data_IF_694481922496
#
_entry.id   IF_694481922496
#
_cell.length_a   1.000
_cell.length_b   1.000
_cell.length_c   1.000
_cell.angle_alpha   90.00
_cell.angle_beta   90.00
_cell.angle_gamma   90.00
#
_symmetry.space_group_name_H-M   'P 1'
#
loop_
_entity.id
_entity.type
_entity.pdbx_description
1 polymer ?
#
# COMPACT_ATOMS: atom_id res chain seq x y z
N UNK A 1 -1.85 -17.18 25.74
CA UNK A 1 -2.21 -16.07 24.69
C UNK A 1 -1.85 -16.66 23.33
N UNK A 2 -2.68 -16.62 22.56
CA UNK A 2 -2.20 -16.68 21.37
C UNK A 2 -1.41 -15.61 20.11
N UNK A 3 -0.06 -15.72 19.49
CA UNK A 3 0.01 -15.04 18.51
C UNK A 3 -0.99 -13.73 18.00
N UNK A 4 -0.77 -12.91 18.34
CA UNK A 4 -1.46 -11.33 17.22
C UNK A 4 -2.59 -11.46 18.19
N UNK A 5 -3.01 -12.03 19.56
CA UNK A 5 -4.20 -11.88 19.88
C UNK A 5 -4.91 -10.12 20.15
N UNK A 6 -6.21 -9.82 19.72
CA UNK A 6 -6.28 -8.27 19.37
C UNK A 6 -6.93 -7.97 20.25
N UNK A 7 -7.13 -8.27 21.05
CA UNK A 7 -6.91 -8.41 22.91
C UNK A 7 -6.39 -7.20 23.73
N UNK A 8 -4.81 -7.86 23.34
CA UNK A 8 -3.57 -7.33 23.82
C UNK A 8 -2.83 -6.81 22.77
N UNK A 9 -2.84 -6.48 21.73
CA UNK A 9 -1.88 -6.07 20.52
C UNK A 9 -2.73 -5.02 20.00
N UNK A 10 -2.24 -4.11 19.62
CA UNK A 10 -2.88 -2.71 18.49
C UNK A 10 -2.17 -3.13 17.46
N UNK A 11 -2.83 -3.04 16.24
CA UNK A 11 -2.56 -3.05 14.97
C UNK A 11 -2.41 -1.99 14.64
N UNK A 12 -1.06 -1.66 13.34
CA UNK A 12 -0.36 -0.66 12.84
C UNK A 12 -1.88 0.79 12.60
N UNK A 13 -2.77 0.69 12.04
CA UNK A 13 -3.96 0.99 11.66
C UNK A 13 -4.30 2.08 12.76
N UNK A 14 -5.28 1.09 13.67
CA UNK A 14 -5.81 1.52 15.08
C UNK A 14 -4.50 2.55 15.80
N UNK A 15 -3.06 1.98 15.75
CA UNK A 15 -2.10 2.81 16.39
C UNK A 15 -2.37 4.03 15.91
N UNK A 16 -2.39 4.13 14.53
CA UNK A 16 -1.86 5.50 13.99
C UNK A 16 -3.02 6.43 13.97
N UNK A 17 -3.88 5.75 14.13
CA UNK A 17 -5.44 6.33 14.12
C UNK A 17 -5.83 7.42 15.82
N UNK A 18 -5.47 6.19 16.67
CA UNK A 18 -5.42 6.53 18.03
C UNK A 18 -4.16 7.96 18.60
N UNK A 19 -2.94 7.64 17.71
CA UNK A 19 -1.96 8.22 17.65
C UNK A 19 -1.92 10.04 17.49
N UNK A 20 -2.69 10.48 16.85
CA UNK A 20 -3.15 11.27 15.66
C UNK A 20 -4.45 12.06 16.43
N UNK A 21 -5.31 11.05 17.04
CA UNK A 21 -6.73 11.28 17.78
C UNK A 21 -5.98 11.61 19.69
N UNK A 22 -4.97 11.16 19.93
CA UNK A 22 -4.39 11.30 21.46
C UNK A 22 -5.25 10.60 22.32
N UNK A 23 -5.67 9.55 21.75
CA UNK A 23 -6.60 8.52 22.51
C UNK A 23 -5.35 7.33 23.05
N UNK A 24 -6.25 7.11 24.00
CA UNK A 24 -4.89 5.78 25.21
C UNK A 24 -5.65 4.95 25.00
N UNK A 25 -4.37 3.90 24.67
CA UNK A 25 -4.74 2.33 24.89
C UNK A 25 -3.66 1.70 25.49
N UNK A 26 -4.35 0.56 26.50
CA UNK A 26 -3.20 -0.44 27.18
C UNK A 26 -3.07 -1.31 26.62
N UNK A 27 -3.61 -1.34 25.34
CA UNK A 27 -2.62 -2.62 24.37
C UNK A 27 -1.24 -2.20 24.02
N UNK A 28 -0.65 -3.40 23.88
CA UNK A 28 0.75 -3.28 23.42
C UNK A 28 0.87 -2.59 21.85
N UNK A 29 1.91 -1.61 21.88
CA UNK A 29 1.71 -1.05 20.25
C UNK A 29 2.60 -1.39 19.40
N UNK A 30 2.50 -1.47 18.22
CA UNK A 30 3.20 -1.88 17.45
C UNK A 30 5.00 -2.13 17.57
N UNK A 31 5.33 -0.62 18.08
CA UNK A 31 6.65 -0.18 18.31
C UNK A 31 7.11 -0.97 19.46
N UNK A 32 6.67 -1.67 20.68
CA UNK A 32 6.97 -2.35 21.80
C UNK A 32 6.65 -3.21 21.22
N UNK A 33 5.78 -4.42 20.50
CA UNK A 33 5.93 -5.87 19.70
C UNK A 33 7.35 -5.66 19.01
N UNK A 34 7.54 -4.67 18.29
CA UNK A 34 8.79 -4.80 17.74
C UNK A 34 10.27 -5.03 18.63
N UNK A 35 10.23 -3.83 19.71
CA UNK A 35 10.94 -4.06 20.63
C UNK A 35 11.47 -4.81 21.19
N UNK A 36 10.17 -5.56 21.65
CA UNK A 36 10.17 -7.24 22.48
C UNK A 36 10.65 -8.54 21.55
N UNK A 37 10.62 -8.05 20.12
CA UNK A 37 11.14 -9.17 19.22
C UNK A 37 12.55 -8.74 19.03
N UNK A 38 12.91 -7.75 18.90
CA UNK A 38 14.73 -7.66 18.94
C UNK A 38 15.29 -7.52 20.03
N UNK A 39 14.37 -7.67 21.23
CA UNK A 39 14.82 -8.23 22.58
C UNK A 39 15.15 -9.40 23.00
N UNK A 40 14.31 -10.20 22.29
CA UNK A 40 14.41 -12.00 22.16
C UNK A 40 15.37 -12.32 21.27
N UNK A 41 15.63 -11.99 20.14
CA UNK A 41 16.69 -12.44 18.69
C UNK A 41 17.94 -11.98 19.95
N UNK A 42 18.30 -10.72 20.47
CA UNK A 42 19.40 -9.80 21.16
C UNK A 42 19.99 -10.90 21.94
N UNK A 43 18.73 -11.69 23.54
CA UNK A 43 19.26 -12.39 23.80
C UNK A 43 19.60 -13.69 24.26
N UNK A 44 18.70 -14.24 22.81
CA UNK A 44 18.78 -15.94 21.96
C UNK A 44 20.75 -15.65 21.45
N UNK A 45 21.04 -14.58 20.50
CA UNK A 45 22.03 -14.49 19.97
C UNK A 45 23.09 -14.42 21.02
N UNK A 46 22.94 -13.87 21.90
CA UNK A 46 24.32 -13.35 23.23
C UNK A 46 24.47 -15.40 23.76
N UNK A 47 23.24 -15.85 24.18
CA UNK A 47 23.16 -17.37 24.82
C UNK A 47 23.81 -18.44 23.72
N UNK A 48 23.88 -18.17 22.34
CA UNK A 48 24.34 -18.64 21.47
C UNK A 48 26.17 -18.69 21.53
N UNK A 49 26.05 -17.09 21.66
CA UNK A 49 27.90 -16.59 21.85
C UNK A 49 28.41 -17.21 23.11
N UNK A 50 27.95 -17.84 24.23
CA UNK A 50 27.84 -17.66 25.02
C UNK A 50 28.21 -19.66 25.14
N UNK A 51 27.36 -20.11 24.29
CA UNK A 51 27.38 -21.40 24.35
C UNK A 51 28.69 -21.96 22.81
N UNK A 52 28.94 -21.12 22.39
CA UNK A 52 30.02 -21.12 21.39
C UNK A 52 31.31 -20.92 22.04
N UNK A 53 31.29 -20.83 23.36
CA UNK A 53 32.62 -20.56 23.84
C UNK A 53 33.21 -21.95 24.71
N UNK A 54 31.98 -22.82 24.85
CA UNK A 54 32.49 -24.74 25.10
C UNK A 54 32.83 -25.36 24.07
N UNK A 55 34.29 -25.73 24.39
CA UNK A 55 35.01 -26.46 23.24
C UNK A 55 34.04 -27.88 23.01
N UNK A 56 33.67 -28.28 24.20
CA UNK A 56 32.61 -29.50 24.08
C UNK A 56 31.62 -29.73 23.23
N UNK A 57 31.43 -28.65 22.40
CA UNK A 57 30.28 -28.57 21.92
C UNK A 57 30.31 -28.06 20.32
N UNK A 58 31.99 -28.24 19.98
CA UNK A 58 32.23 -27.69 18.52
C UNK A 58 31.80 -28.90 17.58
N UNK A 59 32.14 -29.84 17.94
CA UNK A 59 31.48 -30.97 16.96
C UNK A 59 30.15 -31.89 17.67
N UNK A 60 29.42 -31.39 18.55
CA UNK A 60 27.83 -31.67 18.81
C UNK A 60 27.39 -31.83 17.86
N UNK A 61 26.58 -32.46 17.30
CA UNK A 61 25.60 -32.12 15.82
C UNK A 61 24.58 -31.92 16.70
N UNK A 62 23.96 -32.17 17.73
CA UNK A 62 22.71 -31.77 18.72
C UNK A 62 23.00 -29.87 18.39
N UNK A 63 23.96 -29.68 19.14
CA UNK A 63 24.00 -28.79 19.40
C UNK A 63 24.10 -27.64 18.21
N UNK A 64 24.73 -27.99 17.13
CA UNK A 64 25.17 -27.46 15.94
C UNK A 64 23.83 -27.11 15.06
N UNK A 65 22.49 -28.64 14.99
CA UNK A 65 21.44 -28.43 15.18
C UNK A 65 20.60 -27.22 15.42
N UNK A 66 20.49 -27.33 16.79
CA UNK A 66 20.22 -26.11 17.72
C UNK A 66 20.20 -24.90 17.27
N UNK A 67 21.69 -24.51 17.21
CA UNK A 67 22.55 -23.29 17.00
C UNK A 67 22.03 -23.05 15.74
N UNK A 68 21.14 -23.90 14.09
CA UNK A 68 20.90 -23.40 13.38
C UNK A 68 19.61 -23.05 13.50
N UNK A 69 18.91 -23.93 13.98
CA UNK A 69 17.04 -23.35 14.39
C UNK A 69 16.95 -21.76 15.25
N UNK A 70 17.79 -21.74 16.60
CA UNK A 70 17.74 -20.77 17.04
C UNK A 70 18.12 -19.60 16.14
N UNK A 71 19.40 -19.29 15.16
CA UNK A 71 19.79 -18.37 14.31
C UNK A 71 18.49 -18.30 12.94
N UNK A 72 18.07 -18.75 12.81
CA UNK A 72 17.09 -18.92 12.11
C UNK A 72 15.72 -18.21 12.64
N UNK A 73 15.52 -18.60 14.13
CA UNK A 73 14.31 -18.28 14.73
C UNK A 73 14.88 -16.14 15.15
N UNK A 74 15.71 -16.36 15.50
CA UNK A 74 16.52 -14.60 15.24
C UNK A 74 16.53 -13.73 14.23
N UNK A 75 16.70 -14.09 12.96
CA UNK A 75 16.36 -13.73 11.80
C UNK A 75 15.13 -13.20 11.60
N UNK A 76 14.60 -14.51 11.73
CA UNK A 76 12.49 -14.21 12.16
C UNK A 76 12.36 -13.44 12.89
N UNK A 77 12.49 -13.30 14.08
CA UNK A 77 12.40 -12.19 14.74
C UNK A 77 12.55 -11.07 14.49
N UNK A 78 13.71 -10.54 14.10
CA UNK A 78 14.50 -9.35 13.37
C UNK A 78 13.52 -8.95 12.04
N UNK A 79 13.12 -9.57 11.04
CA UNK A 79 12.45 -9.56 10.37
C UNK A 79 11.10 -8.99 10.43
N UNK A 80 10.41 -9.47 11.49
CA UNK A 80 9.20 -9.16 11.75
C UNK A 80 9.22 -8.18 13.01
N UNK A 81 10.37 -7.83 13.42
CA UNK A 81 10.20 -6.66 14.02
C UNK A 81 10.20 -5.26 13.13
N UNK A 82 11.41 -5.22 11.98
CA UNK A 82 11.27 -4.14 11.13
C UNK A 82 10.09 -4.58 10.34
N UNK A 83 9.43 -5.43 9.89
CA UNK A 83 7.78 -5.17 9.06
C UNK A 83 6.78 -4.77 10.41
N UNK A 84 6.50 -4.41 11.20
CA UNK A 84 6.18 -4.21 12.92
C UNK A 84 6.47 -2.76 11.93
N UNK A 85 7.55 -2.71 12.23
CA UNK A 85 7.77 -0.93 12.46
C UNK A 85 7.74 -0.35 11.08
N UNK A 86 7.64 -0.72 9.78
CA UNK A 86 7.99 -0.93 8.67
C UNK A 86 6.19 -0.51 8.73
N UNK A 87 5.39 -1.29 8.91
CA UNK A 87 3.65 -1.26 8.65
C UNK A 87 2.89 0.23 9.57
N UNK A 88 3.52 0.38 10.93
CA UNK A 88 3.42 1.24 11.86
C UNK A 88 3.84 3.27 11.45
N UNK A 89 4.84 2.95 10.61
CA UNK A 89 5.63 4.33 10.12
C UNK A 89 5.07 4.62 9.29
N UNK A 90 4.17 3.38 8.08
CA UNK A 90 3.54 3.86 6.65
C UNK A 90 2.23 4.37 7.25
N UNK A 91 1.47 3.53 8.02
CA UNK A 91 0.25 4.13 8.56
C UNK A 91 0.26 5.59 9.00
N UNK A 92 0.98 5.81 10.34
CA UNK A 92 1.40 7.10 10.37
C UNK A 92 1.60 8.34 9.83
N UNK A 93 2.24 7.53 8.79
CA UNK A 93 2.75 8.79 7.33
C UNK A 93 1.32 9.03 6.71
N UNK A 94 0.36 8.10 6.40
CA UNK A 94 -1.02 7.97 5.56
C UNK A 94 -1.57 9.02 6.82
N UNK A 95 -1.69 8.77 7.80
CA UNK A 95 -2.65 9.43 8.51
C UNK A 95 -1.84 11.08 8.57
N UNK A 96 -0.60 11.27 8.92
CA UNK A 96 -0.36 12.77 8.82
C UNK A 96 0.67 13.46 7.85
N UNK A 97 0.90 12.97 6.59
CA UNK A 97 1.60 13.19 5.45
C UNK A 97 3.06 13.40 5.99
N UNK A 98 3.90 13.05 6.80
CA UNK A 98 4.61 13.13 7.52
C UNK A 98 6.24 12.64 6.60
N UNK A 99 6.64 13.18 5.44
CA UNK A 99 7.67 12.48 4.96
C UNK A 99 8.68 11.75 6.15
N UNK A 100 9.20 12.40 7.02
CA UNK A 100 10.15 11.71 7.75
C UNK A 100 9.78 9.94 8.50
N UNK A 101 8.41 9.66 8.41
CA UNK A 101 7.87 8.89 8.87
C UNK A 101 7.89 7.44 7.44
N UNK A 102 7.58 8.23 6.43
CA UNK A 102 7.93 7.34 5.17
C UNK A 102 9.08 6.72 4.97
N UNK A 103 10.13 8.02 5.24
CA UNK A 103 11.74 7.31 4.95
C UNK A 103 12.23 6.36 6.13
N UNK A 104 11.63 6.61 7.39
CA UNK A 104 11.36 5.36 8.39
C UNK A 104 11.38 4.31 8.27
N UNK A 105 9.98 4.23 7.61
CA UNK A 105 9.15 2.63 6.88
C UNK A 105 9.57 2.34 5.89
N UNK A 106 10.80 2.89 5.04
CA UNK A 106 11.53 2.55 3.88
C UNK A 106 12.77 1.74 4.52
N UNK A 107 13.38 2.65 5.08
CA UNK A 107 14.85 2.32 5.84
C UNK A 107 14.53 1.20 6.72
N UNK A 108 13.13 0.66 7.63
CA UNK A 108 12.77 -0.43 8.32
C UNK A 108 12.53 -1.85 7.54
N UNK A 109 12.25 -1.29 6.11
CA UNK A 109 11.77 -2.17 5.15
C UNK A 109 12.78 -2.94 4.14
N UNK A 110 13.81 -2.53 3.84
CA UNK A 110 15.33 -2.61 3.59
C UNK A 110 16.47 -3.70 4.66
N UNK A 111 15.79 -3.40 6.39
CA UNK A 111 16.56 -3.85 7.25
C UNK A 111 15.96 -5.39 7.10
N UNK A 112 14.37 -5.25 7.13
CA UNK A 112 13.33 -6.50 6.81
C UNK A 112 14.26 -7.69 5.65
N UNK A 113 14.18 -6.52 4.54
CA UNK A 113 14.71 -7.42 3.43
C UNK A 113 16.54 -7.96 3.88
N UNK A 114 17.34 -7.47 4.01
CA UNK A 114 18.42 -7.79 4.99
C UNK A 114 18.68 -9.31 5.59
N UNK A 115 17.56 -8.77 6.81
CA UNK A 115 17.34 -9.95 7.79
C UNK A 115 16.37 -11.78 6.98
N UNK A 116 15.78 -11.02 5.70
CA UNK A 116 15.36 -12.35 5.01
C UNK A 116 16.73 -12.73 4.60
N UNK A 117 17.53 -12.11 3.76
CA UNK A 117 18.25 -12.61 2.87
C UNK A 117 19.09 -13.51 4.08
N UNK A 118 19.43 -12.69 5.12
CA UNK A 118 20.61 -13.77 5.87
C UNK A 118 19.69 -15.15 6.33
N UNK A 119 18.40 -15.13 6.38
CA UNK A 119 17.69 -16.13 6.99
C UNK A 119 18.01 -17.12 5.71
N UNK A 120 17.34 -17.06 4.41
CA UNK A 120 17.70 -17.48 3.30
C UNK A 120 19.21 -18.32 3.33
N UNK A 121 20.22 -17.34 3.61
CA UNK A 121 21.20 -18.18 3.53
C UNK A 121 22.11 -19.03 4.38
N UNK A 122 21.29 -18.69 5.86
CA UNK A 122 21.48 -19.95 6.89
C UNK A 122 20.43 -20.59 6.64
N UNK A 123 19.57 -20.94 6.60
CA UNK A 123 18.63 -21.76 6.13
C UNK A 123 18.76 -23.05 4.82
N UNK A 124 19.85 -22.80 4.10
CA UNK A 124 20.22 -23.01 2.69
C UNK A 124 20.29 -24.94 3.41
N UNK A 125 21.11 -25.15 4.31
CA UNK A 125 21.00 -26.48 4.95
C UNK A 125 19.83 -27.23 4.78
N UNK A 126 18.71 -26.92 5.18
CA UNK A 126 17.54 -27.43 5.18
C UNK A 126 16.60 -27.73 4.07
N UNK A 127 15.79 -28.63 3.92
CA UNK A 127 15.05 -29.03 2.79
C UNK A 127 14.45 -28.34 2.18
N UNK A 128 14.35 -28.28 0.44
CA UNK A 128 13.38 -27.34 0.01
C UNK A 128 11.75 -27.17 0.04
N UNK A 129 11.91 -28.38 0.95
CA UNK A 129 9.65 -28.40 1.19
C UNK A 129 9.41 -28.20 2.65
N UNK A 130 9.65 -27.81 3.43
CA UNK A 130 9.39 -27.47 4.94
C UNK A 130 7.75 -27.13 5.10
N UNK A 131 7.33 -27.85 5.97
CA UNK A 131 5.91 -27.62 6.10
C UNK A 131 5.85 -26.15 7.07
N UNK A 132 5.28 -25.32 6.25
CA UNK A 132 5.44 -23.97 7.51
C UNK A 132 4.21 -23.54 7.36
N UNK A 133 3.31 -24.19 8.06
CA UNK A 133 1.54 -24.32 8.58
C UNK A 133 0.80 -24.80 7.46
N UNK A 134 -0.05 -23.97 7.09
CA UNK A 134 -0.59 -24.28 5.55
C UNK A 134 -0.32 -24.24 4.46
N UNK A 135 1.38 -23.61 4.52
CA UNK A 135 1.80 -23.82 3.81
C UNK A 135 3.12 -24.78 3.57
N UNK A 136 3.53 -24.89 2.20
CA UNK A 136 4.94 -25.65 1.76
C UNK A 136 5.98 -24.75 1.51
N UNK A 137 7.44 -25.36 1.63
CA UNK A 137 8.48 -24.99 0.46
C UNK A 137 9.80 -24.21 1.55
N UNK A 138 10.54 -23.14 1.02
CA UNK A 138 11.44 -22.67 1.58
C UNK A 138 11.59 -21.48 1.81
N UNK A 139 12.11 -20.40 2.76
CA UNK A 139 11.94 -19.43 2.96
C UNK A 139 12.79 -18.32 1.73
N UNK A 140 13.40 -18.96 1.38
CA UNK A 140 13.95 -18.44 -0.34
C UNK A 140 13.16 -18.45 -1.14
N UNK A 141 11.69 -19.11 -0.92
CA UNK A 141 10.58 -18.72 -2.05
C UNK A 141 9.61 -17.26 -1.98
N UNK A 142 9.83 -16.60 -0.89
CA UNK A 142 8.75 -15.36 -0.39
C UNK A 142 10.07 -14.34 -0.77
N UNK A 143 11.16 -14.62 -1.06
CA UNK A 143 12.24 -13.54 -1.09
C UNK A 143 11.32 -12.60 -1.84
N UNK A 144 11.04 -12.61 -3.27
CA UNK A 144 10.68 -12.19 -4.37
C UNK A 144 9.53 -11.01 -3.49
N UNK A 145 8.74 -11.42 -2.90
CA UNK A 145 7.44 -10.95 -1.82
C UNK A 145 8.15 -9.63 -1.17
N UNK A 146 9.13 -10.06 -0.12
CA UNK A 146 9.99 -9.25 0.47
C UNK A 146 10.61 -8.24 -0.05
N UNK A 147 10.99 -8.45 -1.00
CA UNK A 147 11.27 -7.33 -2.45
C UNK A 147 10.70 -6.55 -3.14
N UNK A 148 9.62 -7.06 -2.69
CA UNK A 148 8.26 -6.53 -3.20
C UNK A 148 7.79 -5.37 -2.26
N UNK A 149 7.67 -5.65 -1.02
CA UNK A 149 7.74 -4.67 0.25
C UNK A 149 8.49 -3.14 -0.18
N UNK A 150 9.46 -3.42 -0.09
CA UNK A 150 10.95 -2.43 -0.75
C UNK A 150 10.48 -1.44 -1.91
N UNK A 151 9.90 -2.64 -3.27
CA UNK A 151 9.52 -1.46 -4.36
C UNK A 151 8.31 -0.63 -4.26
N UNK A 152 7.33 -1.36 -3.21
CA UNK A 152 6.15 -0.67 -2.94
C UNK A 152 6.14 0.10 -2.38
N UNK A 153 7.25 0.89 -1.62
CA UNK A 153 7.71 1.82 -0.81
C UNK A 153 8.30 2.60 -1.73
N UNK A 154 8.91 2.52 -2.52
CA UNK A 154 9.45 3.10 -3.39
C UNK A 154 8.73 3.75 -3.99
N UNK A 155 7.33 3.45 -4.44
CA UNK A 155 6.38 3.65 -5.16
C UNK A 155 5.46 5.02 -4.56
N UNK A 156 5.89 4.15 -3.17
CA UNK A 156 4.97 4.98 -2.38
C UNK A 156 5.43 6.32 -2.15
N UNK A 157 6.79 6.29 -2.18
CA UNK A 157 7.82 7.78 -1.84
C UNK A 157 7.84 8.62 -3.08
N UNK A 158 7.98 7.85 -4.49
CA UNK A 158 7.54 8.59 -5.91
C UNK A 158 6.57 9.29 -5.80
N UNK A 159 5.14 8.57 -5.36
CA UNK A 159 3.54 9.55 -5.47
C UNK A 159 3.43 10.33 -5.02
N UNK A 160 4.38 10.28 -3.09
CA UNK A 160 4.40 11.04 -2.39
C UNK A 160 5.27 12.88 -3.08
N UNK A 161 6.04 12.25 -3.47
CA UNK A 161 7.26 13.42 -4.07
C UNK A 161 6.43 13.85 -4.88
N UNK A 162 6.08 13.35 -5.91
CA UNK A 162 5.18 14.15 -7.17
C UNK A 162 4.10 14.69 -6.95
N UNK A 163 3.19 13.92 -6.41
CA UNK A 163 2.17 14.69 -5.58
C UNK A 163 2.23 15.74 -4.35
N UNK A 164 2.55 15.82 -3.78
CA UNK A 164 3.37 16.01 -2.01
C UNK A 164 1.78 15.89 -1.45
N UNK A 165 1.36 16.80 -0.39
CA UNK A 165 0.08 16.82 -0.04
C UNK A 165 -0.78 17.22 -0.74
N UNK A 166 -2.15 16.57 -0.99
CA UNK A 166 -3.04 16.94 -1.62
C UNK A 166 -4.51 17.00 -0.51
N UNK A 167 -5.58 17.75 -1.35
CA UNK A 167 -6.46 18.02 -0.29
C UNK A 167 -7.70 16.33 -0.61
N UNK A 168 -8.03 15.80 -1.79
CA UNK A 168 -8.48 14.83 -2.11
C UNK A 168 -7.76 14.08 -3.19
N UNK A 169 -7.27 12.76 -3.32
CA UNK A 169 -7.17 11.83 -4.40
C UNK A 169 -8.45 10.74 -4.35
N UNK A 170 -8.57 10.90 -5.94
CA UNK A 170 -9.38 9.71 -6.34
C UNK A 170 -8.70 8.56 -7.27
N UNK A 171 -8.80 7.05 -7.22
CA UNK A 171 -8.21 6.09 -7.85
C UNK A 171 -9.70 5.75 -8.61
N UNK A 172 -9.88 5.16 -9.95
CA UNK A 172 -11.56 5.11 -10.80
C UNK A 172 -11.14 3.94 -10.71
N UNK A 173 -12.01 3.09 -10.86
CA UNK A 173 -11.80 1.65 -11.42
C UNK A 173 -12.91 0.96 -10.69
N UNK A 174 -13.63 -0.56 -10.79
CA UNK A 174 -14.13 -1.21 -10.26
C UNK A 174 -14.17 -1.51 -8.90
N UNK A 175 -15.02 -1.49 -8.19
CA UNK A 175 -14.75 -2.02 -6.80
C UNK A 175 -14.49 -3.37 -7.04
N UNK A 176 -13.66 -4.37 -6.48
CA UNK A 176 -13.47 -5.61 -6.41
C UNK A 176 -14.62 -6.10 -5.62
N UNK A 177 -15.67 -6.98 -5.86
CA UNK A 177 -16.78 -7.87 -5.48
C UNK A 177 -16.26 -9.00 -4.76
N UNK A 178 -16.00 -8.90 -3.40
CA UNK A 178 -15.90 -10.21 -2.48
C UNK A 178 -17.11 -10.87 -2.63
N UNK A 179 -16.90 -12.25 -3.17
CA UNK A 179 -18.27 -13.16 -2.89
C UNK A 179 -18.53 -13.41 -1.73
N UNK A 180 -19.82 -13.74 -1.99
CA UNK A 180 -20.74 -14.18 -0.51
C UNK A 180 -19.36 -15.10 0.35
N UNK A 181 -19.61 -14.50 1.90
CA UNK A 181 -18.52 -15.19 2.69
C UNK A 181 -17.94 -16.74 2.79
N UNK A 182 -17.60 -16.89 1.58
CA UNK A 182 -17.28 -19.04 1.77
C UNK A 182 -16.98 -18.97 3.16
N UNK A 183 -16.97 -20.08 3.94
CA UNK A 183 -16.34 -20.39 5.12
C UNK A 183 -14.99 -20.52 4.67
N UNK A 184 -13.98 -20.44 4.13
CA UNK A 184 -12.89 -20.27 3.14
C UNK A 184 -11.69 -19.00 3.46
N UNK A 185 -11.71 -18.43 5.12
CA UNK A 185 -11.01 -17.52 5.03
C UNK A 185 -9.85 -17.19 4.55
N UNK A 186 -9.11 -17.99 3.10
CA UNK A 186 -8.05 -17.85 2.44
C UNK A 186 -8.32 -17.40 1.14
N UNK A 187 -9.49 -16.97 0.79
CA UNK A 187 -9.75 -16.27 -0.67
C UNK A 187 -10.57 -14.85 -0.77
N UNK A 188 -10.09 -13.81 0.23
CA UNK A 188 -9.97 -12.39 0.25
C UNK A 188 -9.64 -11.88 -0.95
N UNK A 189 -10.19 -11.52 -2.17
CA UNK A 189 -9.28 -10.64 -3.29
C UNK A 189 -9.05 -9.57 -2.28
N UNK A 190 -7.39 -9.31 -2.50
CA UNK A 190 -7.29 -7.40 -2.25
C UNK A 190 -7.64 -6.52 -3.21
N UNK A 191 -7.87 -5.83 -2.96
CA UNK A 191 -8.38 -4.35 -3.94
C UNK A 191 -6.98 -3.61 -3.70
N UNK A 192 -6.61 -3.19 -4.41
CA UNK A 192 -4.87 -2.45 -4.88
C UNK A 192 -5.39 -1.18 -5.49
N UNK A 193 -5.79 -0.50 -4.37
CA UNK A 193 -6.27 1.01 -3.98
C UNK A 193 -5.15 1.59 -3.38
N UNK A 194 -4.35 2.37 -4.25
CA UNK A 194 -3.39 3.32 -3.76
C UNK A 194 -3.62 3.84 -2.26
N UNK A 195 -2.87 3.96 -1.07
CA UNK A 195 -3.54 4.41 -0.23
C UNK A 195 -3.06 6.16 0.01
N UNK A 196 -4.06 6.70 0.35
CA UNK A 196 -4.20 8.15 0.29
C UNK A 196 -5.62 8.60 -0.98
N UNK A 197 -5.45 7.83 -1.86
CA UNK A 197 -7.04 7.55 -2.87
C UNK A 197 -7.72 6.91 -2.18
N UNK A 198 -9.14 7.67 -2.98
CA UNK A 198 -10.14 7.47 -2.71
C UNK A 198 -11.18 6.32 -3.85
N UNK A 199 -11.03 5.06 -3.95
CA UNK A 199 -11.97 3.88 -5.45
C UNK A 199 -12.95 4.90 -5.44
N UNK A 200 -13.18 5.23 -6.66
CA UNK A 200 -14.39 5.65 -7.22
C UNK A 200 -15.10 4.74 -8.61
N UNK A 201 -16.28 3.79 -7.88
CA UNK A 201 -15.86 2.99 -9.21
C UNK A 201 -17.96 3.93 -9.99
N UNK A 202 -18.33 3.07 -11.23
CA UNK A 202 -19.08 3.86 -12.06
C UNK A 202 -20.30 3.80 -11.05
N UNK A 203 -20.68 3.43 -10.38
CA UNK A 203 -22.36 3.02 -9.48
C UNK A 203 -21.75 4.16 -8.19
N UNK A 204 -20.73 5.07 -8.28
CA UNK A 204 -20.55 6.15 -6.99
C UNK A 204 -20.94 7.41 -7.21
N UNK A 205 -22.10 7.11 -7.22
CA UNK A 205 -22.96 8.37 -7.65
C UNK A 205 -22.72 9.75 -6.58
N UNK A 206 -23.19 11.04 -6.91
CA UNK A 206 -22.55 12.08 -5.77
C UNK A 206 -23.60 12.02 -4.72
N UNK A 207 -22.78 12.12 -3.58
CA UNK A 207 -23.41 12.21 -2.08
C UNK A 207 -22.98 13.28 -1.23
N UNK A 208 -24.26 13.68 -0.91
CA UNK A 208 -23.69 15.64 -0.04
C UNK A 208 -23.00 14.92 1.11
N UNK A 209 -23.29 14.10 2.05
CA UNK A 209 -22.58 13.58 2.91
C UNK A 209 -21.00 12.82 2.88
N UNK A 210 -20.76 12.70 1.65
CA UNK A 210 -19.71 11.80 1.78
C UNK A 210 -18.92 13.29 1.02
N UNK A 211 -19.46 13.85 -0.34
CA UNK A 211 -19.08 15.22 -0.50
C UNK A 211 -18.24 14.79 -1.92
N UNK A 212 -18.71 13.68 -2.51
CA UNK A 212 -17.79 13.42 -4.00
C UNK A 212 -18.92 12.28 -5.49
N UNK A 213 -18.85 12.25 -6.07
CA UNK A 213 -18.62 11.37 -6.62
C UNK A 213 -19.76 11.82 -8.27
N UNK A 214 -20.59 10.82 -8.76
CA UNK A 214 -20.40 10.75 -10.28
C UNK A 214 -22.12 12.06 -10.18
N UNK A 215 -21.90 13.08 -10.56
CA UNK A 215 -23.35 13.80 -11.33
C UNK A 215 -24.26 13.52 -12.18
N UNK A 216 -23.51 12.94 -13.11
CA UNK A 216 -24.03 12.44 -14.52
C UNK A 216 -23.33 11.51 -14.60
N UNK A 217 -24.07 10.22 -14.59
CA UNK A 217 -23.73 8.47 -14.71
C UNK A 217 -24.27 8.92 -16.14
N UNK A 218 -23.25 8.78 -16.88
CA UNK A 218 -23.56 8.63 -18.67
C UNK A 218 -23.12 6.85 -18.75
N UNK A 219 -22.97 6.14 -19.94
CA UNK A 219 -22.40 4.84 -19.68
C UNK A 219 -20.86 4.71 -19.01
N UNK A 220 -20.78 4.89 -17.80
CA UNK A 220 -19.70 5.02 -17.53
C UNK A 220 -18.87 2.88 -17.37
N UNK A 221 -18.13 2.83 -17.64
CA UNK A 221 -17.90 1.79 -17.50
C UNK A 221 -16.26 1.70 -16.78
N UNK A 222 -16.24 0.70 -16.05
CA UNK A 222 -14.67 0.42 -15.35
C UNK A 222 -14.02 -0.40 -15.82
N UNK A 223 -12.66 -0.73 -16.55
CA UNK A 223 -11.52 -1.63 -16.46
C UNK A 223 -10.89 -1.75 -14.91
N UNK A 224 -10.69 -3.37 -14.40
CA UNK A 224 -10.07 -3.33 -13.00
C UNK A 224 -9.46 -4.38 -13.53
N UNK A 225 -8.00 -4.53 -13.25
CA UNK A 225 -7.15 -5.43 -13.35
C UNK A 225 -7.88 -6.68 -12.70
N UNK A 226 -7.20 -7.57 -12.79
CA UNK A 226 -7.54 -8.76 -11.77
C UNK A 226 -7.48 -8.89 -10.51
N UNK A 227 -8.21 -9.11 -9.53
CA UNK A 227 -7.69 -9.00 -7.98
C UNK A 227 -6.63 -9.87 -7.50
N UNK A 228 -5.83 -9.54 -6.47
CA UNK A 228 -4.58 -10.36 -6.08
C UNK A 228 -4.78 -11.61 -5.35
N UNK A 229 -4.89 -12.45 -5.72
CA UNK A 229 -5.63 -13.16 -4.44
C UNK A 229 -4.58 -13.37 -2.78
N UNK A 230 -5.35 -12.88 -2.18
CA UNK A 230 -4.75 -12.95 -1.02
C UNK A 230 -3.58 -14.07 -0.29
N UNK A 231 -3.74 -15.09 -0.62
CA UNK A 231 -2.69 -15.87 -0.77
C UNK A 231 -1.36 -16.14 -1.22
N UNK A 232 -1.30 -15.26 -2.58
CA UNK A 232 -0.49 -14.33 -3.47
C UNK A 232 0.34 -13.42 -2.02
N UNK A 233 0.08 -12.39 -1.50
CA UNK A 233 0.14 -11.76 -0.92
C UNK A 233 1.21 -12.30 0.84
N UNK A 234 0.05 -12.86 1.04
CA UNK A 234 0.56 -13.55 1.89
C UNK A 234 1.66 -14.77 1.94
N UNK A 235 2.56 -14.82 0.44
CA UNK A 235 3.66 -15.82 0.56
C UNK A 235 3.17 -17.06 0.68
N UNK A 236 1.71 -17.49 0.36
CA UNK A 236 0.97 -18.78 0.74
C UNK A 236 1.39 -19.60 -0.49
N UNK A 237 2.02 -20.44 -0.39
CA UNK A 237 2.05 -21.83 -1.10
C UNK A 237 1.86 -23.20 -0.97
N UNK A 238 0.49 -23.35 -1.43
CA UNK A 238 -0.01 -24.59 -1.35
C UNK A 238 0.72 -26.12 -1.58
N UNK A 239 1.32 -26.78 -0.77
CA UNK A 239 2.20 -28.19 -0.76
C UNK A 239 1.33 -28.97 -1.74
N UNK A 240 2.51 -29.12 -2.95
CA UNK A 240 1.79 -29.66 -4.47
C UNK A 240 1.33 -29.31 -5.15
N UNK A 241 1.63 -27.64 -5.25
CA UNK A 241 1.39 -26.98 -6.10
C UNK A 241 2.56 -25.61 -6.81
N UNK A 242 3.43 -26.19 -7.68
CA UNK A 242 4.53 -25.80 -7.97
C UNK A 242 3.97 -24.26 -8.73
N UNK A 243 3.18 -23.28 -8.03
CA UNK A 243 2.99 -21.90 -8.61
C UNK A 243 4.01 -20.81 -8.18
N UNK A 244 4.71 -20.64 -9.26
CA UNK A 244 5.66 -19.22 -9.24
C UNK A 244 4.84 -18.09 -8.06
N UNK A 245 5.24 -17.28 -7.34
CA UNK A 245 4.91 -15.89 -6.90
C UNK A 245 4.84 -15.27 -8.01
N UNK A 246 3.20 -14.61 -8.28
CA UNK A 246 2.83 -13.86 -8.99
C UNK A 246 3.14 -12.51 -9.00
N UNK A 247 3.59 -11.89 -10.08
CA UNK A 247 3.99 -10.14 -10.05
C UNK A 247 3.43 -9.53 -9.56
N UNK A 248 3.62 -9.37 -8.34
CA UNK A 248 2.57 -8.08 -7.16
C UNK A 248 2.90 -6.40 -8.16
N UNK A 249 2.15 -5.94 -8.69
CA UNK A 249 2.44 -4.61 -9.12
C UNK A 249 3.13 -3.79 -7.82
N UNK A 250 3.92 -2.81 -7.89
CA UNK A 250 4.16 -1.79 -7.24
C UNK A 250 2.93 -0.65 -7.18
N UNK A 251 3.39 -0.13 -8.47
CA UNK A 251 2.10 0.92 -8.90
C UNK A 251 0.62 0.34 -8.90
N UNK A 252 -0.28 1.40 -8.38
CA UNK A 252 -1.52 0.91 -8.85
C UNK A 252 -2.73 1.73 -8.92
N UNK A 253 -1.88 3.35 -8.84
CA UNK A 253 -2.84 4.27 -9.61
C UNK A 253 -3.49 4.17 -11.04
N UNK A 254 -2.45 3.44 -11.87
CA UNK A 254 -2.40 3.71 -13.53
C UNK A 254 -2.97 1.93 -13.93
N UNK A 255 -3.24 1.71 -12.96
CA UNK A 255 -3.69 -0.30 -13.51
C UNK A 255 -5.38 0.10 -13.84
N UNK A 256 -5.71 0.58 -13.33
CA UNK A 256 -7.51 0.41 -12.95
C UNK A 256 -7.83 1.85 -14.05
N UNK A 257 -8.85 2.15 -14.49
CA UNK A 257 -9.80 3.33 -15.23
C UNK A 257 -11.05 3.07 -15.36
N UNK A 258 -11.91 4.10 -15.47
CA UNK A 258 -13.25 4.32 -15.90
C UNK A 258 -13.21 4.94 -17.45
N UNK A 259 -14.23 4.47 -18.28
CA UNK A 259 -14.14 5.31 -19.45
C UNK A 259 -15.91 5.37 -19.94
N UNK A 260 -16.34 6.20 -20.63
CA UNK A 260 -17.31 6.52 -20.94
C UNK A 260 -17.43 6.82 -22.34
N UNK A 261 -18.61 6.75 -23.40
CA UNK A 261 -18.84 6.94 -24.70
C UNK A 261 -19.61 8.12 -24.81
N UNK A 262 -20.35 8.21 -23.93
CA UNK A 262 -20.70 9.96 -23.52
C UNK A 262 -20.66 11.03 -22.84
N UNK A 263 -20.87 12.02 -22.59
CA UNK A 263 -20.43 13.21 -21.44
C UNK A 263 -20.84 12.49 -20.17
N UNK A 264 -19.80 13.03 -19.09
CA UNK A 264 -19.73 12.64 -17.35
C UNK A 264 -18.93 13.38 -16.61
N UNK A 265 -19.78 13.44 -15.41
CA UNK A 265 -19.71 14.84 -14.62
C UNK A 265 -19.30 14.07 -13.18
N UNK A 266 -17.80 14.50 -12.85
CA UNK A 266 -17.61 13.85 -11.46
C UNK A 266 -17.95 15.47 -10.43
N UNK A 267 -17.81 15.54 -9.33
CA UNK A 267 -18.21 16.40 -8.62
C UNK A 267 -17.52 16.48 -7.22
N UNK A 268 -16.49 16.87 -6.63
CA UNK A 268 -15.67 17.07 -5.16
C UNK A 268 -16.09 18.26 -4.44
N UNK A 269 -16.88 18.29 -3.15
CA UNK A 269 -16.35 19.53 -2.23
C UNK A 269 -15.26 19.91 -2.22
N UNK A 270 -15.21 20.96 -2.00
CA UNK A 270 -13.94 21.70 -1.17
C UNK A 270 -14.13 22.69 -1.22
N UNK A 271 -13.82 23.58 0.13
CA UNK A 271 -13.66 24.67 0.04
C UNK A 271 -13.23 26.18 -0.81
N UNK A 272 -13.65 27.20 -1.28
CA UNK A 272 -13.91 28.23 -1.79
C UNK A 272 -12.19 28.83 -1.86
N UNK A 273 -11.16 28.52 -3.22
CA UNK A 273 -10.23 29.05 -2.97
C UNK A 273 -9.40 28.59 -4.75
N UNK A 274 -8.31 28.70 -4.44
CA UNK A 274 -7.53 28.07 -5.79
C UNK A 274 -6.54 26.72 -5.70
N UNK A 275 -7.37 25.59 -6.88
CA UNK A 275 -6.89 24.45 -6.66
C UNK A 275 -5.58 24.01 -8.21
N UNK A 276 -4.63 23.03 -7.75
CA UNK A 276 -4.25 22.49 -9.01
C UNK A 276 -4.90 20.72 -8.62
N UNK A 277 -5.55 20.86 -10.34
CA UNK A 277 -5.99 19.34 -10.26
C UNK A 277 -5.06 18.64 -11.46
N UNK A 278 -4.53 17.63 -11.09
CA UNK A 278 -3.88 16.41 -11.75
C UNK A 278 -4.48 15.52 -12.06
N UNK A 279 -4.60 15.43 -13.52
CA UNK A 279 -5.03 13.99 -14.20
C UNK A 279 -4.32 12.93 -14.76
N UNK A 280 -4.68 11.63 -14.06
CA UNK A 280 -4.08 10.52 -14.58
C UNK A 280 -5.13 9.65 -15.77
N UNK A 281 -4.43 9.52 -16.82
CA UNK A 281 -5.04 8.71 -18.42
C UNK A 281 -4.60 8.37 -18.93
N UNK A 282 -4.73 6.80 -18.76
CA UNK A 282 -3.99 5.89 -19.75
C UNK A 282 -4.84 4.58 -19.72
N UNK A 283 -4.10 3.50 -20.38
CA UNK A 283 -4.66 2.03 -20.74
C UNK A 283 -2.90 1.30 -20.47
N UNK A 284 -2.87 1.04 -19.26
CA UNK A 284 -2.21 0.01 -18.94
C UNK A 284 -2.61 -1.59 -18.35
N UNK A 285 -3.66 -1.74 -19.25
CA UNK A 285 -4.66 -3.16 -19.05
C UNK A 285 -4.00 -3.92 -19.73
N UNK A 286 -4.43 -5.52 -19.01
CA UNK A 286 -3.80 -6.63 -20.13
C UNK A 286 -3.88 -6.84 -21.60
N UNK A 287 -4.90 -5.51 -21.87
CA UNK A 287 -5.62 -5.76 -23.75
C UNK A 287 -5.60 -4.35 -23.84
N UNK A 288 -4.40 -3.50 -23.74
CA UNK A 288 -4.46 -2.34 -24.01
C UNK A 288 -4.67 -1.67 -25.51
N UNK A 289 -5.82 -0.57 -25.17
CA UNK A 289 -6.54 -0.08 -26.37
C UNK A 289 -5.84 1.84 -26.56
N UNK A 290 -5.69 1.88 -27.77
CA UNK A 290 -5.81 2.73 -28.18
C UNK A 290 -7.33 4.23 -27.88
N UNK A 291 -6.98 4.94 -27.27
CA UNK A 291 -8.57 6.10 -26.40
C UNK A 291 -8.25 7.58 -27.10
N UNK A 292 -9.15 7.57 -27.21
CA UNK A 292 -8.96 9.34 -28.40
C UNK A 292 -10.38 9.79 -29.24
N UNK A 293 -10.04 10.93 -29.26
CA UNK A 293 -10.78 12.30 -29.03
C UNK A 293 -11.32 11.94 -27.95
N UNK A 294 -10.84 12.88 -27.11
CA UNK A 294 -11.40 13.28 -25.61
C UNK A 294 -10.96 14.59 -25.24
N UNK A 295 -11.75 15.27 -24.10
CA UNK A 295 -11.31 16.86 -23.37
C UNK A 295 -11.64 16.27 -22.02
N UNK A 296 -11.70 17.12 -21.03
CA UNK A 296 -11.28 17.58 -19.48
C UNK A 296 -11.81 18.65 -19.14
N UNK A 297 -12.79 19.23 -19.13
CA UNK A 297 -13.08 20.60 -18.41
C UNK A 297 -13.43 20.57 -17.11
N UNK A 298 -13.09 21.36 -16.04
CA UNK A 298 -12.95 21.68 -14.71
C UNK A 298 -13.39 22.91 -14.36
N UNK A 299 -14.59 23.18 -13.85
CA UNK A 299 -15.22 24.18 -13.24
C UNK A 299 -15.50 25.78 -14.72
N UNK A 300 -15.69 25.01 -15.71
CA UNK A 300 -15.77 25.86 -16.83
C UNK A 300 -14.49 26.52 -17.31
N UNK A 301 -13.47 26.32 -16.69
CA UNK A 301 -12.12 26.44 -16.98
C UNK A 301 -11.80 25.87 -18.57
N UNK A 302 -10.41 25.78 -18.10
CA UNK A 302 -9.15 25.13 -19.54
C UNK A 302 -10.11 24.25 -19.82
N UNK A 303 -10.17 23.79 -21.22
CA UNK A 303 -10.42 22.06 -21.52
C UNK A 303 -8.96 21.76 -22.25
N UNK A 304 -8.81 20.86 -22.23
CA UNK A 304 -7.39 19.48 -21.91
C UNK A 304 -8.43 18.93 -22.97
N UNK A 305 -7.29 19.01 -24.13
CA UNK A 305 -7.96 17.59 -25.10
C UNK A 305 -6.93 16.60 -25.79
N UNK A 306 -6.89 15.23 -25.77
CA UNK A 306 -5.71 14.47 -25.99
C UNK A 306 -6.50 13.17 -26.42
N UNK A 307 -5.07 12.45 -26.85
CA UNK A 307 -5.44 11.12 -27.83
C UNK A 307 -4.67 10.08 -26.52
N UNK A 308 -4.88 9.22 -26.03
CA UNK A 308 -3.89 8.46 -25.56
C UNK A 308 -3.83 7.17 -26.13
N UNK A 309 -2.33 6.77 -26.68
CA UNK A 309 -1.91 5.58 -27.54
C UNK A 309 -2.24 4.69 -26.02
N UNK A 310 -2.47 3.14 -26.81
CA UNK A 310 -2.10 1.82 -25.77
C UNK A 310 -1.10 1.69 -25.93
N UNK A 311 -1.12 1.36 -24.06
CA UNK A 311 0.04 1.34 -23.05
C UNK A 311 0.85 2.51 -22.71
N UNK A 312 0.04 3.68 -22.64
CA UNK A 312 0.74 4.54 -22.13
C UNK A 312 -0.42 5.58 -21.17
N UNK A 313 0.62 6.15 -20.18
CA UNK A 313 -0.41 7.14 -19.24
C UNK A 313 0.34 8.26 -19.55
N UNK A 314 -1.04 9.23 -19.31
CA UNK A 314 -0.72 10.75 -19.53
C UNK A 314 -0.47 11.32 -18.29
N UNK A 315 -0.41 12.27 -17.96
CA UNK A 315 -0.11 13.46 -17.20
C UNK A 315 -0.59 14.57 -17.53
N UNK A 316 -1.54 15.01 -17.14
CA UNK A 316 -2.61 16.96 -17.45
C UNK A 316 -2.25 17.46 -16.25
N UNK A 317 -2.34 18.62 -16.30
CA UNK A 317 -2.53 19.73 -14.91
C UNK A 317 -3.69 20.62 -15.28
N UNK A 318 -4.05 20.85 -14.55
CA UNK A 318 -5.22 22.31 -14.91
C UNK A 318 -5.57 23.53 -13.11
N UNK A 319 -5.49 24.38 -13.36
CA UNK A 319 -5.59 25.35 -12.41
C UNK A 319 -6.81 25.68 -12.27
N UNK A 320 -7.85 25.85 -11.25
CA UNK A 320 -8.93 26.19 -11.44
C UNK A 320 -9.51 26.78 -10.33
N UNK A 321 -10.26 27.83 -10.13
CA UNK A 321 -10.99 28.87 -8.80
C UNK A 321 -11.79 28.07 -8.39
N UNK A 322 -12.20 28.05 -7.26
CA UNK A 322 -13.50 27.88 -6.62
C UNK A 322 -14.04 28.45 -5.87
N UNK A 323 -15.51 28.71 -6.20
CA UNK A 323 -16.54 30.43 -5.72
C UNK A 323 -16.88 29.84 -5.31
N UNK A 324 -17.99 28.22 -5.56
CA UNK A 324 -18.75 27.80 -5.01
C UNK A 324 -19.20 26.59 -4.39
N UNK A 325 -17.80 26.60 -3.57
CA UNK A 325 -17.70 25.01 -2.67
C UNK A 325 -17.68 23.40 -3.92
N UNK A 326 -17.28 23.31 -4.43
CA UNK A 326 -17.11 22.41 -5.69
C UNK A 326 -16.20 22.51 -6.47
N UNK A 327 -15.86 21.44 -6.82
CA UNK A 327 -14.48 21.03 -8.59
C UNK A 327 -15.77 20.18 -8.88
N UNK A 328 -16.47 20.56 -10.18
CA UNK A 328 -17.11 19.49 -11.19
C UNK A 328 -16.01 19.53 -12.21
N UNK A 329 -15.54 18.91 -12.93
CA UNK A 329 -14.82 18.14 -14.02
C UNK A 329 -15.85 16.79 -14.89
N UNK A 330 -15.81 17.66 -16.13
CA UNK A 330 -16.34 17.27 -17.37
C UNK A 330 -15.90 16.34 -17.96
N UNK A 331 -16.00 15.11 -18.15
CA UNK A 331 -15.08 14.22 -19.14
C UNK A 331 -15.99 14.39 -20.37
N UNK A 332 -15.55 14.21 -21.52
CA UNK A 332 -16.21 14.53 -22.85
C UNK A 332 -15.54 13.57 -24.10
N UNK A 333 -16.80 12.74 -24.54
CA UNK A 333 -15.74 11.84 -25.60
C UNK A 333 -16.18 13.18 -27.02
N UNK A 334 -14.91 12.53 -27.83
CA UNK A 334 -15.01 13.38 -28.85
C UNK A 334 -16.10 12.20 -29.65
N UNK A 335 -16.02 12.81 -31.51
CA UNK A 335 -16.85 12.32 -32.31
C UNK A 335 -16.45 10.35 -32.37
N UNK A 336 -17.24 9.98 -31.90
CA UNK A 336 -17.17 8.30 -31.87
C UNK A 336 -16.24 7.96 -31.14
N UNK A 337 -15.79 8.49 -30.20
CA UNK A 337 -14.43 8.03 -29.44
C UNK A 337 -15.02 7.87 -28.00
N UNK A 338 -14.23 7.52 -26.98
CA UNK A 338 -14.51 6.86 -25.45
C UNK A 338 -13.03 8.32 -24.74
N UNK A 339 -14.04 8.49 -23.39
CA UNK A 339 -12.82 9.14 -22.68
C UNK A 339 -12.19 8.10 -21.50
N UNK A 340 -11.34 8.27 -20.87
CA UNK A 340 -11.12 7.55 -19.77
C UNK A 340 -10.35 8.17 -18.40
N UNK A 341 -10.09 7.92 -17.40
CA UNK A 341 -9.47 8.64 -16.52
C UNK A 341 -9.04 7.56 -15.17
N UNK A 342 -8.15 7.29 -15.04
CA UNK A 342 -7.41 6.86 -13.68
C UNK A 342 -7.53 7.32 -12.37
N UNK A 343 -7.08 8.44 -12.36
CA UNK A 343 -6.49 9.10 -11.01
C UNK A 343 -6.92 10.37 -11.17
N UNK A 344 -7.51 10.85 -10.19
CA UNK A 344 -8.15 12.84 -10.02
C UNK A 344 -7.03 13.19 -8.75
N UNK A 345 -6.22 14.19 -8.59
CA UNK A 345 -5.95 14.99 -7.30
C UNK A 345 -6.02 16.18 -7.43
N UNK A 346 -6.76 16.67 -6.11
CA UNK A 346 -6.92 17.96 -6.13
C UNK A 346 -6.13 18.59 -4.90
N UNK A 347 -4.89 19.59 -5.40
CA UNK A 347 -4.19 20.28 -4.26
C UNK A 347 -4.37 21.73 -4.34
N UNK A 348 -5.02 21.93 -3.04
CA UNK A 348 -5.00 23.32 -2.95
C UNK A 348 -3.63 24.49 -3.08
N UNK A 349 -3.78 25.18 -3.69
CA UNK A 349 -2.58 26.39 -4.23
C UNK A 349 -2.85 27.54 -3.26
N UNK A 350 -2.66 26.94 -1.65
CA UNK A 350 -2.04 28.14 -1.17
C UNK A 350 -0.57 28.27 -0.34
N UNK A 351 -0.13 28.96 -0.48
CA UNK A 351 1.24 29.39 -0.07
C UNK A 351 1.51 28.94 1.32
N UNK A 352 1.99 27.82 1.35
CA UNK A 352 2.76 26.77 2.97
C UNK A 352 3.51 27.36 3.57
N UNK A 353 3.54 28.62 4.25
CA UNK A 353 4.20 28.70 5.58
C UNK A 353 4.63 27.77 6.12
N UNK A 354 5.80 26.51 6.11
CA UNK A 354 5.70 25.71 6.88
C UNK A 354 6.20 25.74 8.29
N UNK A 355 4.91 25.92 9.26
CA UNK A 355 5.36 25.17 10.23
C UNK A 355 5.57 23.99 10.54
N UNK A 356 6.32 23.34 10.73
CA UNK A 356 7.12 22.14 11.07
C UNK A 356 6.39 21.66 12.78
N UNK A 357 5.26 20.82 12.40
CA UNK A 357 4.81 20.77 14.09
C UNK A 357 6.00 19.87 14.96
N UNK A 358 5.93 20.82 15.86
CA UNK A 358 6.88 20.18 17.05
C UNK A 358 6.13 18.93 17.30
N UNK A 359 6.96 17.76 16.71
CA UNK A 359 6.14 16.60 17.96
C UNK A 359 7.10 16.61 19.06
N UNK A 360 6.75 17.61 20.39
CA UNK A 360 7.24 17.40 21.67
C UNK A 360 7.52 16.50 21.86
N UNK A 361 8.38 15.16 22.06
CA UNK A 361 9.03 14.09 22.43
C UNK A 361 8.07 13.69 24.06
N UNK A 362 7.53 12.75 24.24
CA UNK A 362 7.14 12.57 25.52
C UNK A 362 8.18 12.73 26.72
N UNK A 363 7.90 13.96 27.44
CA UNK A 363 8.85 13.63 28.85
C UNK A 363 8.53 12.41 29.15
N UNK A 364 10.13 11.64 29.67
CA UNK A 364 10.34 10.36 30.27
C UNK A 364 9.57 10.90 31.66
N UNK A 365 8.77 10.34 32.20
CA UNK A 365 8.45 10.03 33.39
C UNK A 365 9.45 9.37 34.58
#
# INVERSE_FOLDING_TARGET
ITPGEKTLFLNARDYAKQRVTNELSAKITPFQAADDLDGFAGRCEAALTEADAFEALEDNREYLFTKLDMNALCRLARYNAHKIRTSACLCLFYETDDYALLKRAKAHAEEALAAWKQLVEITEPYYDRLHLGPTGGHWKDNLALVEQDVRRLEKVEEIFLKYGRFTLGFDFGERVRHGPRGHDRQESDYDLVEPRFTRIGPEDGYEADRGFGWEAHGDLAAVTREPLPLGTLRGTRIAGRDEAPQDVPAEYLSLDFISGRTPASFRADVPNGTYQLVFLIGDLSERPADHGGMSIRANGGQLLSFEIPKGEVREDRATVEVGQGAIEVRLLPGEGGEWVLNALIIAERKPRIGHLPLYSAPKRA
#
